data_IF_468120322595
#
_entry.id   IF_468120322595
#
_cell.length_a   1.000
_cell.length_b   1.000
_cell.length_c   1.000
_cell.angle_alpha   90.00
_cell.angle_beta   90.00
_cell.angle_gamma   90.00
#
_symmetry.space_group_name_H-M   'P 1'
#
loop_
_entity.id
_entity.type
_entity.pdbx_description
1 polymer ?
#
# COMPACT_ATOMS: atom_id res chain seq x y z
N UNK A 1 -7.80 3.43 22.26
CA UNK A 1 -6.70 2.88 21.29
C UNK A 1 -5.11 3.73 21.42
N UNK A 2 -4.37 2.83 21.93
CA UNK A 2 -2.80 2.99 21.94
C UNK A 2 -2.39 4.14 20.54
N UNK A 3 -1.15 4.65 20.50
CA UNK A 3 -0.64 5.18 19.27
C UNK A 3 -0.27 3.88 18.62
N UNK A 4 -0.39 3.82 17.51
CA UNK A 4 0.36 2.71 16.16
C UNK A 4 -0.56 1.50 16.58
N UNK A 5 -0.44 0.37 15.84
CA UNK A 5 -1.48 -0.74 15.57
C UNK A 5 -2.36 -1.62 17.11
N UNK A 6 -3.56 -1.18 17.00
CA UNK A 6 -4.47 -1.48 18.21
C UNK A 6 -5.03 -3.20 17.48
N UNK A 7 -5.13 -3.96 18.62
CA UNK A 7 -6.36 -5.30 18.00
C UNK A 7 -7.68 -4.92 19.22
N UNK A 8 -8.59 -4.74 18.22
CA UNK A 8 -10.45 -4.86 18.97
C UNK A 8 -10.70 -5.91 18.42
N UNK A 9 -12.27 -6.00 18.48
CA UNK A 9 -13.23 -6.83 18.69
C UNK A 9 -14.62 -6.65 19.28
N UNK A 10 -15.36 -6.54 19.04
CA UNK A 10 -17.07 -6.58 19.00
C UNK A 10 -17.45 -7.22 20.68
N UNK A 11 -17.54 -6.54 21.55
CA UNK A 11 -18.12 -7.27 22.99
C UNK A 11 -19.67 -7.58 22.70
N UNK A 12 -20.46 -7.56 21.37
CA UNK A 12 -21.28 -7.65 21.14
C UNK A 12 -21.77 -8.41 20.60
N UNK A 13 -23.06 -9.55 20.54
CA UNK A 13 -23.27 -10.96 19.81
C UNK A 13 -24.12 -10.35 18.45
N UNK A 14 -24.27 -9.07 18.44
CA UNK A 14 -24.76 -8.89 16.60
C UNK A 14 -23.55 -7.52 16.17
N UNK A 15 -23.80 -7.07 15.05
CA UNK A 15 -22.96 -6.84 14.09
C UNK A 15 -23.20 -4.94 14.77
N UNK A 16 -22.21 -4.07 15.13
CA UNK A 16 -22.04 -2.60 15.10
C UNK A 16 -21.66 -2.03 14.59
N UNK A 17 -21.81 -0.64 14.06
CA UNK A 17 -21.21 0.41 12.83
C UNK A 17 -20.03 0.61 13.65
N UNK A 18 -18.99 0.80 13.27
CA UNK A 18 -17.69 1.58 13.36
C UNK A 18 -17.28 2.44 12.47
N UNK A 19 -17.60 3.68 12.33
CA UNK A 19 -16.78 4.53 11.50
C UNK A 19 -15.81 5.76 12.26
N UNK A 20 -14.68 5.44 11.58
CA UNK A 20 -13.68 6.32 12.62
C UNK A 20 -13.58 7.50 11.71
N UNK A 21 -12.45 8.41 12.02
CA UNK A 21 -12.15 9.51 11.45
C UNK A 21 -11.03 9.35 10.98
N UNK A 22 -10.89 9.12 9.40
CA UNK A 22 -9.70 8.68 8.91
C UNK A 22 -7.84 9.30 8.78
N UNK A 23 -8.64 10.50 9.23
CA UNK A 23 -6.92 11.85 9.93
C UNK A 23 -6.62 11.07 10.80
N UNK A 24 -7.44 10.57 11.74
CA UNK A 24 -6.52 10.41 13.26
C UNK A 24 -6.43 8.55 13.22
N UNK A 25 -6.74 7.72 12.64
CA UNK A 25 -6.78 6.52 12.57
C UNK A 25 -7.02 6.20 10.89
N UNK A 26 -6.30 4.58 11.19
CA UNK A 26 -6.46 3.69 9.49
C UNK A 26 -6.97 2.49 10.15
N UNK A 27 -8.23 2.13 9.10
CA UNK A 27 -8.73 1.08 9.64
C UNK A 27 -10.40 1.14 10.15
N UNK A 28 -11.11 -0.21 10.89
CA UNK A 28 -11.06 -1.44 11.25
C UNK A 28 -10.68 -2.32 10.17
N UNK A 29 -9.26 -3.12 10.06
CA UNK A 29 -9.43 -4.01 8.93
C UNK A 29 -9.23 -5.35 9.75
N UNK A 30 -10.14 -6.51 9.25
CA UNK A 30 -10.03 -7.70 9.37
C UNK A 30 -9.48 -8.70 8.71
N UNK A 31 -8.88 -9.36 9.30
CA UNK A 31 -8.21 -10.62 8.47
C UNK A 31 -8.93 -11.71 8.09
N UNK A 32 -9.23 -12.40 7.05
CA UNK A 32 -9.82 -12.98 6.11
C UNK A 32 -8.93 -14.15 6.20
N UNK A 33 -9.49 -15.42 6.77
CA UNK A 33 -8.98 -16.80 6.58
C UNK A 33 -9.03 -17.98 5.48
N UNK A 34 -9.81 -16.89 4.95
CA UNK A 34 -10.46 -17.84 3.36
C UNK A 34 -9.11 -16.98 2.57
N UNK A 35 -8.24 -16.03 2.25
CA UNK A 35 -7.74 -15.34 1.32
C UNK A 35 -6.71 -14.95 1.75
N UNK A 36 -6.32 -15.39 3.27
CA UNK A 36 -5.40 -15.05 3.87
C UNK A 36 -4.72 -13.92 3.61
N UNK A 37 -5.56 -12.77 3.63
CA UNK A 37 -5.12 -11.19 3.29
C UNK A 37 -5.68 -9.96 3.91
N UNK A 38 -5.50 -9.35 4.57
CA UNK A 38 -6.15 -8.01 5.00
C UNK A 38 -6.95 -7.44 4.40
N UNK A 39 -8.61 -6.90 5.01
CA UNK A 39 -9.27 -6.80 3.90
C UNK A 39 -9.25 -5.00 3.71
N UNK A 40 -9.84 -4.53 3.10
CA UNK A 40 -10.33 -3.09 3.09
C UNK A 40 -10.61 -2.58 4.12
N UNK A 41 -11.08 -1.76 4.65
CA UNK A 41 -11.35 -0.41 6.01
C UNK A 41 -12.96 -1.20 5.93
N UNK A 42 -13.53 -1.56 6.95
CA UNK A 42 -14.95 -1.89 7.24
C UNK A 42 -15.81 -1.22 8.16
N UNK A 43 -16.96 -0.73 7.81
CA UNK A 43 -17.66 -0.25 8.48
C UNK A 43 -18.43 -0.46 9.59
N UNK A 44 -18.29 -2.04 9.93
CA UNK A 44 -19.37 -2.54 11.19
C UNK A 44 -18.40 -3.52 11.31
N UNK A 45 -18.28 -3.96 12.77
CA UNK A 45 -17.57 -4.78 13.78
C UNK A 45 -18.64 -5.94 13.94
N UNK A 46 -18.17 -6.81 13.35
CA UNK A 46 -19.51 -8.12 13.19
C UNK A 46 -19.26 -9.06 14.64
N UNK A 47 -19.73 -9.64 15.74
CA UNK A 47 -19.66 -10.40 16.45
C UNK A 47 -18.33 -11.49 16.05
N UNK A 48 -17.85 -11.92 17.84
CA UNK A 48 -16.98 -12.79 17.51
C UNK A 48 -15.38 -12.91 16.57
N UNK A 49 -15.41 -11.58 15.64
CA UNK A 49 -14.38 -11.25 14.56
C UNK A 49 -13.37 -10.37 15.37
N UNK A 50 -11.97 -10.51 15.13
CA UNK A 50 -10.74 -9.47 15.32
C UNK A 50 -10.69 -9.03 14.32
N UNK A 51 -10.38 -7.20 15.03
CA UNK A 51 -10.08 -6.33 13.96
C UNK A 51 -8.87 -5.52 14.41
N UNK A 52 -8.12 -5.28 13.34
CA UNK A 52 -7.39 -3.87 13.75
C UNK A 52 -7.59 -2.16 13.53
N UNK A 53 -6.67 -1.88 14.18
CA UNK A 53 -6.96 -0.10 14.19
C UNK A 53 -5.38 0.56 14.20
N UNK A 54 -4.80 1.51 13.39
CA UNK A 54 -3.78 2.40 13.52
C UNK A 54 -4.29 3.68 13.97
N UNK A 55 -3.75 3.74 15.44
CA UNK A 55 -3.72 5.61 16.18
C UNK A 55 -2.80 6.25 15.16
N UNK A 56 -3.02 7.02 14.26
CA UNK A 56 -2.24 7.80 13.42
C UNK A 56 -1.45 8.95 14.50
N UNK A 57 -2.07 9.34 15.33
CA UNK A 57 -2.47 10.54 16.89
C UNK A 57 -0.80 10.09 17.75
N UNK A 58 -0.21 11.24 18.28
CA UNK A 58 0.90 10.93 19.00
C UNK A 58 0.56 11.02 20.35
N UNK A 59 -0.63 10.70 20.67
CA UNK A 59 -1.25 9.79 21.66
C UNK A 59 -2.27 9.09 22.09
N UNK A 60 -2.54 8.31 23.08
CA UNK A 60 -4.11 7.50 23.41
C UNK A 60 -5.48 8.21 22.87
N UNK A 61 -6.31 7.53 22.33
CA UNK A 61 -7.29 7.52 21.85
C UNK A 61 -8.71 7.15 22.40
N UNK A 62 -9.86 7.86 22.51
CA UNK A 62 -10.99 6.83 22.87
C UNK A 62 -11.63 6.49 21.83
N UNK A 63 -12.22 5.43 21.49
CA UNK A 63 -13.26 5.55 20.23
C UNK A 63 -14.66 4.91 21.13
N UNK A 64 -15.81 5.26 20.77
CA UNK A 64 -16.94 4.62 21.28
C UNK A 64 -17.61 3.77 20.31
N UNK A 65 -17.80 2.51 20.95
CA UNK A 65 -18.88 1.61 20.20
C UNK A 65 -20.58 1.65 20.64
N UNK A 66 -20.93 2.35 19.78
CA UNK A 66 -22.45 2.38 19.95
C UNK A 66 -23.44 1.27 19.37
N UNK A 67 -23.76 0.66 20.97
CA UNK A 67 -24.73 -0.85 20.95
C UNK A 67 -25.92 -0.74 20.44
N UNK A 68 -25.81 -0.22 19.43
CA UNK A 68 -27.74 0.26 18.66
C UNK A 68 -26.96 -1.07 17.61
N UNK A 69 -28.13 -2.04 17.63
CA UNK A 69 -28.05 -3.53 16.50
C UNK A 69 -28.79 -2.68 15.25
N UNK A 70 -28.10 -2.59 13.70
CA UNK A 70 -28.44 -2.47 12.86
C UNK A 70 -28.71 -0.75 12.80
N UNK A 71 -27.90 0.07 13.91
CA UNK A 71 -28.12 1.90 13.71
C UNK A 71 -27.42 1.81 12.27
N UNK A 72 -27.75 2.59 11.41
CA UNK A 72 -27.81 2.88 10.49
C UNK A 72 -26.59 3.69 9.93
N UNK A 73 -25.53 2.95 9.52
CA UNK A 73 -24.27 3.61 9.04
C UNK A 73 -24.11 4.83 9.09
N UNK A 74 -23.11 5.35 10.32
CA UNK A 74 -23.18 6.89 10.06
C UNK A 74 -22.34 7.12 8.61
N UNK A 75 -22.93 7.62 8.11
CA UNK A 75 -22.78 7.80 6.24
C UNK A 75 -21.09 7.69 6.23
N UNK A 76 -20.42 7.06 5.84
CA UNK A 76 -19.17 7.10 6.04
C UNK A 76 -18.47 8.35 5.30
N UNK A 77 -17.91 9.43 5.44
CA UNK A 77 -17.62 10.40 4.77
C UNK A 77 -17.01 9.71 3.42
N UNK A 78 -17.56 10.06 2.28
CA UNK A 78 -17.35 10.08 1.33
C UNK A 78 -16.30 10.91 0.83
N UNK A 79 -15.24 10.85 1.03
CA UNK A 79 -13.82 11.63 1.05
C UNK A 79 -13.94 12.14 -0.63
N UNK A 80 -14.54 13.47 -0.84
CA UNK A 80 -14.56 14.02 -2.08
C UNK A 80 -12.96 13.66 -2.77
N UNK A 81 -13.63 12.69 -3.75
CA UNK A 81 -12.33 12.34 -4.54
C UNK A 81 -11.31 13.46 -5.09
N UNK A 82 -10.14 13.68 -4.25
CA UNK A 82 -9.00 14.36 -4.18
C UNK A 82 -8.57 14.14 -5.87
N UNK A 83 -8.36 15.96 -6.51
CA UNK A 83 -8.12 15.55 -7.74
C UNK A 83 -6.69 15.16 -8.20
N UNK A 84 -6.22 14.54 -8.74
CA UNK A 84 -4.90 13.21 -8.90
C UNK A 84 -5.06 12.10 -10.07
N UNK A 85 -4.29 11.67 -9.61
CA UNK A 85 -4.35 9.53 -10.04
C UNK A 85 -3.77 8.98 -8.94
N UNK A 86 -3.99 7.98 -8.74
CA UNK A 86 -3.50 6.37 -8.08
C UNK A 86 -3.14 5.24 -9.19
N UNK A 87 -2.17 4.38 -8.63
CA UNK A 87 -1.77 3.21 -9.25
C UNK A 87 -2.07 2.08 -8.09
N UNK A 88 -2.98 1.25 -8.16
CA UNK A 88 -3.10 0.39 -7.46
C UNK A 88 -2.42 -0.89 -7.70
N UNK A 89 -1.37 -1.59 -7.07
CA UNK A 89 -0.91 -2.93 -7.05
C UNK A 89 -0.99 -4.33 -6.56
N UNK A 90 -1.10 -4.96 -6.89
CA UNK A 90 -1.75 -6.52 -6.73
C UNK A 90 -0.32 -7.15 -6.55
N UNK A 91 -0.32 -8.35 -5.90
CA UNK A 91 0.99 -8.90 -5.74
C UNK A 91 0.22 -10.13 -5.43
N UNK A 92 1.37 -11.14 -6.08
CA UNK A 92 0.59 -12.51 -5.52
C UNK A 92 1.79 -14.00 -5.82
N UNK A 93 1.66 -14.61 -5.33
CA UNK A 93 2.07 -15.63 -4.59
C UNK A 93 1.86 -17.24 -4.47
N UNK A 94 1.27 -17.86 -5.62
CA UNK A 94 0.34 -19.28 -5.30
C UNK A 94 -0.90 -18.72 -5.18
N UNK A 95 -1.31 -19.05 -3.79
CA UNK A 95 -2.56 -18.81 -3.09
C UNK A 95 -2.87 -17.54 -2.69
N UNK A 96 -1.59 -17.01 -1.72
CA UNK A 96 -1.33 -15.52 -1.26
C UNK A 96 -1.13 -14.51 -2.39
N UNK A 97 -1.76 -13.48 -1.72
CA UNK A 97 -1.89 -11.89 -2.11
C UNK A 97 -1.83 -11.10 -1.18
N UNK A 98 -2.03 -9.66 -2.08
CA UNK A 98 -1.62 -8.74 -1.16
C UNK A 98 -2.12 -7.75 -2.11
N UNK A 99 -3.20 -7.08 -1.74
CA UNK A 99 -3.99 -6.10 -3.29
C UNK A 99 -4.40 -4.50 -2.66
N UNK A 100 -4.04 -4.51 -1.53
CA UNK A 100 -3.88 -2.76 -1.44
C UNK A 100 -2.98 -1.62 -1.15
N UNK A 101 -2.18 -2.03 -2.19
CA UNK A 101 -0.88 -1.00 -2.57
C UNK A 101 -0.96 -0.19 -3.28
N UNK A 102 -0.89 0.87 -2.82
CA UNK A 102 -1.01 2.09 -4.18
C UNK A 102 -0.04 3.10 -3.93
N UNK A 103 -0.10 3.56 -4.62
CA UNK A 103 0.79 4.74 -5.07
C UNK A 103 -0.16 6.04 -5.92
N UNK A 104 0.86 6.95 -5.83
CA UNK A 104 0.21 8.52 -7.04
C UNK A 104 0.09 9.55 -6.26
N UNK A 105 -0.80 10.52 -6.87
CA UNK A 105 -0.33 11.77 -6.22
C UNK A 105 -2.09 12.61 -5.96
N UNK A 106 -1.92 13.10 -5.38
CA UNK A 106 -3.18 13.75 -4.67
C UNK A 106 -3.35 15.10 -4.28
N UNK A 107 -4.26 16.04 -4.89
CA UNK A 107 -4.70 17.30 -3.90
C UNK A 107 -4.52 17.32 -2.20
N UNK A 108 -3.68 17.88 -1.94
CA UNK A 108 -3.41 17.64 -0.30
C UNK A 108 -2.65 17.17 0.26
N UNK A 109 -2.46 15.76 -0.30
CA UNK A 109 -1.30 15.09 0.19
C UNK A 109 -0.07 15.76 -0.08
N UNK A 110 1.00 15.60 1.11
CA UNK A 110 2.25 15.75 0.96
C UNK A 110 3.08 15.07 0.72
N UNK A 111 4.43 15.15 0.35
CA UNK A 111 5.80 13.67 -0.16
C UNK A 111 6.18 13.57 1.37
N UNK A 112 6.09 14.21 2.12
CA UNK A 112 6.45 13.53 3.82
C UNK A 112 4.78 12.85 3.96
N UNK A 113 5.19 11.70 5.47
CA UNK A 113 4.09 11.29 5.54
C UNK A 113 2.87 11.80 6.17
N UNK A 114 1.67 11.91 5.67
CA UNK A 114 0.75 12.17 6.25
C UNK A 114 -0.74 11.20 6.24
N UNK A 115 -2.00 11.76 5.97
CA UNK A 115 -3.22 10.85 6.55
C UNK A 115 -3.18 10.04 5.27
N UNK A 116 -2.74 10.30 4.29
CA UNK A 116 -2.97 9.71 3.04
C UNK A 116 -2.00 8.38 2.99
N UNK A 117 -0.79 8.51 3.77
CA UNK A 117 -0.30 7.18 3.74
C UNK A 117 -0.60 6.23 4.48
N UNK A 118 -0.82 4.77 4.21
CA UNK A 118 -1.29 3.61 4.95
C UNK A 118 -0.40 2.95 5.43
N UNK A 119 -0.33 2.46 6.87
CA UNK A 119 0.97 2.02 7.38
C UNK A 119 0.67 0.64 6.92
N UNK A 120 1.88 0.10 6.55
CA UNK A 120 1.44 -1.66 6.09
C UNK A 120 1.67 -2.25 7.34
N UNK A 121 0.65 -3.48 7.28
CA UNK A 121 0.44 -4.37 8.45
C UNK A 121 1.28 -5.98 7.82
N UNK A 122 1.79 -6.31 8.53
CA UNK A 122 2.70 -7.66 8.17
C UNK A 122 1.57 -8.84 8.53
N UNK A 123 1.10 -9.56 7.90
CA UNK A 123 -0.02 -10.86 7.46
C UNK A 123 0.97 -11.72 8.34
N UNK A 124 -0.08 -12.53 9.25
CA UNK A 124 0.42 -13.72 10.16
C UNK A 124 0.56 -14.53 9.03
N UNK A 125 2.23 -15.44 9.71
CA UNK A 125 2.39 -16.63 8.85
C UNK A 125 3.04 -16.52 7.34
N UNK A 126 2.82 -17.60 6.71
CA UNK A 126 3.05 -17.70 5.45
C UNK A 126 2.06 -16.48 4.27
N UNK A 127 3.25 -15.69 3.73
CA UNK A 127 2.52 -14.48 2.91
C UNK A 127 3.56 -13.90 1.71
N UNK A 128 2.91 -12.92 1.40
CA UNK A 128 3.62 -12.01 0.30
C UNK A 128 3.17 -10.79 0.70
N UNK A 129 4.06 -9.86 0.62
CA UNK A 129 3.43 -8.75 0.53
C UNK A 129 4.34 -7.40 -0.87
N UNK A 130 3.89 -6.08 -0.65
CA UNK A 130 4.54 -5.26 -1.57
C UNK A 130 4.06 -4.07 -0.14
N UNK A 131 4.89 -3.33 0.30
CA UNK A 131 5.19 -2.28 0.81
C UNK A 131 6.25 -1.20 -0.41
N UNK A 132 5.68 0.41 0.47
CA UNK A 132 6.81 1.67 0.70
C UNK A 132 7.50 1.92 1.22
N UNK A 133 8.42 2.32 1.01
CA UNK A 133 9.19 3.17 1.89
C UNK A 133 9.44 5.04 1.78
N UNK A 134 8.84 5.87 2.44
CA UNK A 134 9.13 7.17 2.68
C UNK A 134 10.03 7.72 2.30
N UNK A 135 10.42 8.81 1.23
CA UNK A 135 11.40 9.48 1.41
C UNK A 135 12.40 9.71 2.38
N UNK A 136 11.87 9.87 3.84
CA UNK A 136 12.91 10.66 4.77
C UNK A 136 12.61 10.02 6.08
N UNK A 137 12.08 7.95 5.84
CA UNK A 137 11.91 7.71 6.74
C UNK A 137 12.68 6.30 6.97
N UNK A 138 12.75 5.66 8.80
CA UNK A 138 13.58 4.34 8.62
C UNK A 138 12.78 3.24 7.82
N UNK A 139 13.45 2.49 7.45
CA UNK A 139 12.91 1.70 6.68
C UNK A 139 12.20 0.56 7.51
N UNK A 140 11.83 0.50 8.85
CA UNK A 140 11.12 0.35 10.03
C UNK A 140 9.57 0.46 9.72
N UNK A 141 9.40 1.56 8.91
CA UNK A 141 7.87 1.80 9.36
C UNK A 141 7.40 1.93 7.88
N UNK A 142 7.43 0.54 7.19
CA UNK A 142 6.97 1.09 5.95
C UNK A 142 5.36 0.93 5.65
N UNK A 143 4.75 1.63 4.38
CA UNK A 143 3.55 1.80 4.19
C UNK A 143 2.36 0.84 2.69
N UNK A 144 1.70 0.65 3.13
CA UNK A 144 1.10 -0.07 1.67
C UNK A 144 0.35 1.15 0.63
N UNK A 145 0.27 2.65 1.05
CA UNK A 145 -0.27 3.40 0.13
C UNK A 145 0.88 4.72 0.35
N UNK A 146 1.50 4.95 -0.62
CA UNK A 146 2.26 6.37 -0.59
C UNK A 146 2.04 7.15 -1.27
N UNK A 147 1.25 8.35 -0.95
CA UNK A 147 0.55 9.45 -1.97
C UNK A 147 0.81 10.49 -1.47
N UNK A 148 1.42 11.42 -2.63
CA UNK A 148 2.38 12.35 -2.74
C UNK A 148 1.42 13.68 -3.14
N UNK A 149 2.37 15.15 -3.22
CA UNK A 149 1.80 16.14 -3.51
C UNK A 149 1.65 15.98 -5.17
N UNK A 150 0.48 16.74 -5.69
CA UNK A 150 0.65 17.05 -7.10
C UNK A 150 1.44 17.82 -7.47
N UNK A 151 2.46 18.93 -6.60
CA UNK A 151 3.42 19.80 -6.85
C UNK A 151 4.77 19.36 -7.83
N UNK A 152 4.87 18.14 -7.83
CA UNK A 152 6.24 17.70 -8.57
C UNK A 152 5.49 17.59 -9.76
N UNK A 153 6.63 17.54 -11.15
CA UNK A 153 6.72 16.90 -12.21
C UNK A 153 6.79 15.17 -12.12
N UNK A 154 8.34 15.26 -11.28
CA UNK A 154 8.79 13.78 -11.06
C UNK A 154 8.48 13.03 -9.96
N UNK A 155 8.32 12.07 -9.69
CA UNK A 155 8.25 11.38 -8.76
C UNK A 155 8.89 9.75 -8.42
N UNK A 156 9.21 9.46 -7.33
CA UNK A 156 10.33 8.15 -7.28
C UNK A 156 9.54 7.53 -6.26
N UNK A 157 8.91 5.97 -6.28
CA UNK A 157 8.87 5.51 -5.17
C UNK A 157 9.49 3.99 -4.66
N UNK A 158 9.84 4.01 -3.61
CA UNK A 158 11.04 2.70 -3.41
C UNK A 158 9.94 1.88 -2.83
N UNK A 159 9.87 0.75 -3.48
CA UNK A 159 9.00 -0.62 -3.33
C UNK A 159 9.31 -1.63 -3.06
N UNK A 160 9.05 -2.57 -2.02
CA UNK A 160 9.83 -3.63 -1.66
C UNK A 160 8.57 -4.74 -1.62
N UNK A 161 8.89 -6.03 -2.14
CA UNK A 161 7.93 -7.25 -2.14
C UNK A 161 8.96 -7.88 -1.52
N UNK A 162 8.09 -8.47 -0.30
CA UNK A 162 9.13 -9.37 0.60
C UNK A 162 7.76 -10.86 0.15
N UNK A 163 8.60 -12.40 0.57
CA UNK A 163 7.76 -13.35 -0.12
C UNK A 163 8.38 -14.62 0.98
N UNK A 164 7.85 -14.84 1.76
CA UNK A 164 8.58 -15.97 2.43
C UNK A 164 7.32 -17.39 2.42
N UNK A 165 6.80 -17.69 1.14
CA UNK A 165 6.40 -18.82 0.72
C UNK A 165 6.88 -19.11 -0.41
N UNK A 166 6.75 -20.33 -1.18
CA UNK A 166 7.53 -21.21 -2.13
C UNK A 166 7.04 -20.69 -3.46
N UNK A 167 6.00 -19.88 -3.94
CA UNK A 167 5.69 -19.24 -4.99
C UNK A 167 6.45 -18.71 -5.57
N UNK A 168 6.08 -18.35 -6.68
CA UNK A 168 6.69 -17.64 -8.20
C UNK A 168 6.30 -16.26 -7.54
N UNK A 169 6.38 -14.71 -7.48
CA UNK A 169 5.92 -13.76 -7.34
C UNK A 169 5.74 -13.14 -8.96
N UNK A 170 4.34 -12.63 -8.48
CA UNK A 170 4.10 -11.55 -10.12
C UNK A 170 3.17 -10.54 -9.31
N UNK A 171 3.46 -9.60 -9.90
CA UNK A 171 2.61 -8.09 -9.77
C UNK A 171 1.47 -7.81 -11.05
N UNK A 172 0.86 -7.08 -10.34
CA UNK A 172 -0.73 -6.87 -12.10
C UNK A 172 -1.01 -5.52 -11.03
N UNK A 173 -1.31 -4.17 -11.66
CA UNK A 173 -1.65 -3.21 -11.49
C UNK A 173 -3.04 -2.74 -12.53
N UNK A 174 -3.40 -1.76 -11.52
CA UNK A 174 -4.33 -1.00 -12.37
C UNK A 174 -4.25 0.26 -12.20
N UNK A 175 -4.28 1.42 -13.34
CA UNK A 175 -4.37 2.88 -12.83
C UNK A 175 -5.83 3.22 -12.52
N UNK A 176 -6.53 3.44 -11.16
CA UNK A 176 -7.65 4.00 -10.47
C UNK A 176 -8.56 5.24 -10.84
N UNK A 177 -7.36 6.06 -11.27
CA UNK A 177 -7.71 7.62 -11.77
C UNK A 177 -7.07 8.57 -12.86
N UNK A 178 -7.44 9.25 -13.99
CA UNK A 178 -6.72 9.46 -15.28
C UNK A 178 -5.18 10.28 -14.75
N UNK A 179 -4.25 9.66 -15.54
CA UNK A 179 -3.06 10.31 -15.39
C UNK A 179 -3.24 11.42 -16.28
N UNK A 180 -2.31 12.63 -15.57
CA UNK A 180 -2.12 13.40 -16.56
C UNK A 180 -1.70 13.21 -18.01
N UNK A 181 -2.36 13.83 -19.25
CA UNK A 181 -2.14 13.70 -20.51
C UNK A 181 -0.11 13.44 -20.47
N UNK A 182 0.44 12.91 -21.43
CA UNK A 182 2.15 13.13 -21.71
C UNK A 182 2.43 12.89 -20.46
N UNK A 183 2.01 11.82 -19.28
CA UNK A 183 2.81 11.23 -18.52
C UNK A 183 3.24 9.53 -18.57
N UNK A 184 4.76 9.18 -17.96
CA UNK A 184 4.76 7.92 -18.31
C UNK A 184 4.99 7.83 -16.83
N UNK A 185 5.00 5.99 -16.42
CA UNK A 185 4.67 5.72 -15.78
C UNK A 185 5.55 4.49 -15.79
N UNK A 186 6.90 3.97 -14.71
CA UNK A 186 7.71 3.21 -15.19
C UNK A 186 7.93 2.14 -13.85
N UNK A 187 8.53 0.76 -13.80
CA UNK A 187 8.77 -0.03 -13.17
C UNK A 187 9.81 -0.49 -13.49
N UNK A 188 10.55 -0.19 -12.52
CA UNK A 188 12.03 -0.61 -12.43
C UNK A 188 12.34 -1.81 -11.07
N UNK A 189 12.86 -3.20 -11.82
CA UNK A 189 13.32 -3.87 -10.76
C UNK A 189 14.98 -3.96 -10.67
N UNK A 190 15.60 -3.28 -9.42
CA UNK A 190 16.35 -2.69 -9.30
C UNK A 190 17.49 -4.48 -9.37
N UNK A 191 16.79 -5.59 -8.75
CA UNK A 191 17.56 -6.73 -8.94
C UNK A 191 17.87 -7.39 -10.45
N UNK A 192 17.40 -7.16 -11.55
CA UNK A 192 17.29 -7.45 -12.48
C UNK A 192 17.64 -6.95 -13.61
N UNK A 193 17.66 -5.31 -13.06
CA UNK A 193 17.44 -3.99 -14.10
C UNK A 193 16.60 -4.25 -15.06
N UNK A 194 15.73 -5.18 -14.95
CA UNK A 194 14.51 -4.60 -15.94
C UNK A 194 13.64 -3.50 -15.92
N UNK A 195 13.16 -2.79 -16.81
CA UNK A 195 12.13 -1.35 -16.82
C UNK A 195 10.68 -1.65 -17.86
N UNK A 196 9.72 -1.61 -16.86
CA UNK A 196 8.31 -1.92 -17.86
C UNK A 196 7.37 -1.00 -17.42
N UNK A 197 7.22 -0.33 -18.46
CA UNK A 197 6.15 1.03 -18.55
C UNK A 197 4.63 -0.21 -18.03
N UNK A 198 4.40 0.73 -17.10
CA UNK A 198 3.30 0.60 -16.67
C UNK A 198 1.84 0.76 -17.34
N UNK A 199 1.61 2.08 -18.12
CA UNK A 199 0.85 2.31 -18.52
C UNK A 199 0.27 1.56 -20.35
N UNK A 200 1.28 0.67 -20.99
CA UNK A 200 1.30 -0.35 -21.87
C UNK A 200 1.00 -1.60 -21.17
N UNK A 201 1.51 -2.12 -20.19
CA UNK A 201 1.93 -3.69 -19.79
C UNK A 201 1.08 -3.82 -18.37
N UNK A 202 0.10 -4.61 -18.11
CA UNK A 202 -0.20 -4.66 -16.88
C UNK A 202 -0.27 -5.36 -15.81
N UNK A 203 1.21 -6.25 -16.07
CA UNK A 203 1.96 -7.49 -14.96
C UNK A 203 2.99 -7.31 -15.37
N UNK A 204 4.11 -7.93 -14.31
CA UNK A 204 5.36 -8.32 -14.33
C UNK A 204 5.62 -9.35 -13.09
N UNK A 205 6.24 -10.62 -14.11
CA UNK A 205 6.64 -11.48 -13.24
C UNK A 205 8.06 -11.24 -12.80
N UNK A 206 8.13 -11.41 -11.39
CA UNK A 206 9.36 -11.56 -10.60
C UNK A 206 10.12 -12.81 -10.54
N UNK A 207 9.82 -14.05 -10.68
CA UNK A 207 9.75 -15.40 -10.24
C UNK A 207 10.05 -15.60 -9.02
N UNK A 208 10.38 -16.46 -8.55
CA UNK A 208 11.29 -16.54 -7.21
C UNK A 208 12.21 -15.49 -6.29
N UNK A 209 11.18 -15.08 -5.31
CA UNK A 209 11.52 -13.78 -4.10
C UNK A 209 12.23 -14.76 -3.28
N UNK A 210 13.59 -14.52 -3.03
CA UNK A 210 14.05 -15.21 -1.61
C UNK A 210 13.51 -14.58 -0.35
N UNK A 211 13.22 -15.55 0.91
CA UNK A 211 12.50 -15.17 1.87
C UNK A 211 13.56 -13.80 2.73
N UNK A 212 14.25 -14.31 2.28
CA UNK A 212 16.27 -13.65 3.73
C UNK A 212 15.86 -12.49 2.72
N UNK A 213 15.55 -11.83 1.80
CA UNK A 213 15.63 -10.87 1.10
C UNK A 213 14.42 -9.82 0.37
N UNK A 214 14.68 -8.61 0.83
CA UNK A 214 13.34 -8.12 0.17
C UNK A 214 13.63 -7.59 -1.69
N UNK A 215 12.19 -7.76 -2.09
CA UNK A 215 13.05 -7.67 -3.95
C UNK A 215 12.91 -6.38 -3.99
N UNK A 216 13.86 -5.29 -4.08
CA UNK A 216 13.44 -3.92 -4.18
C UNK A 216 13.32 -3.37 -5.79
N UNK A 217 12.44 -2.88 -5.69
CA UNK A 217 11.46 -2.03 -7.05
C UNK A 217 11.56 -0.47 -7.03
N UNK A 218 11.21 0.52 -8.01
CA UNK A 218 11.50 1.96 -8.07
C UNK A 218 10.41 1.92 -9.19
N UNK A 219 9.17 2.80 -8.27
CA UNK A 219 8.06 3.33 -9.96
C UNK A 219 8.24 4.55 -9.90
N UNK A 220 8.97 5.35 -11.31
CA UNK A 220 9.42 6.25 -11.16
C UNK A 220 8.04 6.98 -12.55
N UNK A 221 6.90 8.33 -11.95
CA UNK A 221 6.33 8.73 -12.62
C UNK A 221 6.63 10.33 -12.83
N UNK A 222 6.08 10.83 -14.22
CA UNK A 222 6.20 12.10 -14.46
C UNK A 222 6.79 12.38 -16.08
N UNK A 223 6.57 13.73 -16.28
CA UNK A 223 6.93 14.04 -17.62
C UNK A 223 7.98 12.81 -18.21
N UNK A 224 7.54 12.36 -19.89
CA UNK A 224 8.49 10.99 -20.06
C UNK A 224 10.05 11.02 -20.26
N UNK A 225 10.52 12.74 -21.09
CA UNK A 225 11.90 12.95 -20.90
C UNK A 225 13.16 13.18 -19.64
N UNK A 226 11.51 13.55 -18.34
CA UNK A 226 12.60 13.44 -16.84
C UNK A 226 12.55 12.17 -16.52
N UNK A 227 11.27 10.83 -16.67
CA UNK A 227 11.71 9.62 -16.51
C UNK A 227 12.05 8.95 -16.98
N UNK A 228 12.56 8.82 -18.34
CA UNK A 228 13.62 8.95 -18.85
C UNK A 228 15.13 8.71 -18.40
N UNK A 229 15.35 10.16 -18.12
CA UNK A 229 16.48 10.28 -17.66
C UNK A 229 16.68 9.87 -16.37
N UNK A 230 15.75 10.08 -15.62
CA UNK A 230 15.76 9.00 -14.05
C UNK A 230 16.61 7.53 -13.87
N UNK A 231 15.09 7.02 -15.12
CA UNK A 231 15.35 5.43 -15.23
C UNK A 231 16.86 5.32 -14.92
N UNK A 232 18.12 6.00 -16.64
CA UNK A 232 18.67 5.70 -16.62
C UNK A 232 20.33 6.02 -15.19
N UNK A 233 19.32 7.04 -14.87
CA UNK A 233 20.44 7.50 -13.36
C UNK A 233 19.78 6.28 -12.50
N UNK A 234 19.25 5.87 -11.58
CA UNK A 234 18.87 4.95 -11.23
C UNK A 234 19.39 3.79 -11.66
N UNK A 235 19.65 3.03 -12.92
CA UNK A 235 20.30 2.13 -13.14
C UNK A 235 21.78 1.94 -13.30
N UNK A 236 21.90 3.21 -13.32
CA UNK A 236 23.84 3.38 -13.51
C UNK A 236 24.07 3.62 -11.66
N UNK A 237 23.30 3.38 -11.10
CA UNK A 237 23.75 2.97 -9.11
C UNK A 237 24.05 2.04 -8.93
N UNK A 238 23.42 0.95 -9.87
CA UNK A 238 22.93 -0.74 -9.49
C UNK A 238 24.26 -0.87 -9.74
N UNK A 239 25.42 -1.87 -8.95
CA UNK A 239 26.33 -2.81 -9.41
C UNK A 239 26.04 -3.75 -10.16
N UNK A 240 26.71 -3.53 -11.35
CA UNK A 240 27.17 -4.83 -12.79
C UNK A 240 26.84 -6.90 -12.25
N UNK A 241 27.54 -6.66 -11.01
CA UNK A 241 28.05 -7.65 -10.42
C UNK A 241 26.15 -8.29 -9.57
N UNK A 242 25.87 -7.54 -9.94
CA UNK A 242 24.34 -8.22 -8.97
C UNK A 242 23.23 -8.58 -10.01
N UNK A 243 23.82 -8.59 -11.45
CA UNK A 243 22.82 -9.08 -12.42
C UNK A 243 22.93 -10.79 -12.79
N UNK A 244 24.46 -10.87 -12.09
CA UNK A 244 24.84 -12.22 -12.46
C UNK A 244 23.94 -13.50 -11.49
N UNK A 245 23.20 -13.21 -10.94
CA UNK A 245 22.80 -14.15 -9.79
C UNK A 245 21.36 -14.22 -9.24
N UNK A 246 20.91 -13.45 -10.73
CA UNK A 246 19.20 -13.80 -10.98
C UNK A 246 18.62 -15.05 -11.19
#
# INVERSE_FOLDING_TARGET
LATGWNFIGSPYPFSIPLVLDQVQFYGPLSYGLSGESWSSVVTELDPWNGYVVYNRTSSSQAITLDPIPGGGAAAARTLDLEDGWLVSIKVTAGEYDDIYNTFGALTGADDERDWHDNPEITAPGSSVSLSFVLPQEDEQYPVTADIRSLDQTLKVWDCRVRNNTAGAVTLSWSVEQDLPPDYAVELIDLNTRRVVDMLSTGKLSLGPVDSRYDRRLNAVAGDPAEVSRRVIDILALIPEELSLNG
#
